data_IF_057306423801
#
_entry.id   IF_057306423801
#
_cell.length_a   1.000
_cell.length_b   1.000
_cell.length_c   1.000
_cell.angle_alpha   90.00
_cell.angle_beta   90.00
_cell.angle_gamma   90.00
#
_symmetry.space_group_name_H-M   'P 1'
#
loop_
_entity.id
_entity.type
_entity.pdbx_description
1 polymer ?
#
# COMPACT_ATOMS: atom_id res chain seq x y z
N UNK A 1 0.35 5.22 -11.39
CA UNK A 1 0.62 3.76 -11.89
C UNK A 1 1.78 3.33 -12.84
N UNK A 2 1.77 1.65 -12.44
CA UNK A 2 3.11 1.78 -12.91
C UNK A 2 2.44 -0.38 -13.63
N UNK A 3 3.01 -0.30 -14.33
CA UNK A 3 3.73 -1.37 -15.16
C UNK A 3 4.46 -1.94 -15.90
N UNK A 4 5.33 -2.68 -14.83
CA UNK A 4 6.98 -3.08 -15.34
C UNK A 4 6.92 -3.81 -16.26
N UNK A 5 5.99 -4.62 -16.97
CA UNK A 5 6.04 -5.30 -17.95
C UNK A 5 5.80 -4.87 -19.05
N UNK A 6 5.28 -3.28 -19.17
CA UNK A 6 5.36 -2.33 -20.24
C UNK A 6 6.17 -1.02 -19.68
N UNK A 7 7.19 -1.20 -20.11
CA UNK A 7 8.29 0.34 -20.04
C UNK A 7 8.16 1.20 -20.37
N UNK A 8 7.60 1.19 -21.95
CA UNK A 8 7.01 2.30 -23.07
C UNK A 8 5.93 2.98 -22.21
N UNK A 9 4.45 2.45 -20.83
CA UNK A 9 4.30 3.36 -20.48
C UNK A 9 4.14 3.71 -19.27
N UNK A 10 5.30 3.58 -18.84
CA UNK A 10 5.92 4.15 -17.08
C UNK A 10 6.79 5.40 -17.46
N UNK A 11 7.10 5.88 -18.86
CA UNK A 11 7.98 7.09 -18.88
C UNK A 11 7.93 8.12 -18.35
N UNK A 12 6.58 8.09 -18.73
CA UNK A 12 6.10 9.59 -18.25
C UNK A 12 5.76 9.54 -16.60
N UNK A 13 5.29 8.25 -16.03
CA UNK A 13 4.99 8.46 -14.58
C UNK A 13 6.47 8.29 -13.73
N UNK A 14 7.47 7.76 -14.55
CA UNK A 14 8.53 7.67 -13.61
C UNK A 14 9.12 9.29 -13.82
N UNK A 15 9.15 10.05 -14.74
CA UNK A 15 9.19 11.20 -14.88
C UNK A 15 8.72 12.12 -14.22
N UNK A 16 7.63 11.82 -13.23
CA UNK A 16 7.07 12.33 -12.63
C UNK A 16 7.04 12.21 -11.21
N UNK A 17 7.45 10.71 -10.87
CA UNK A 17 7.89 10.19 -9.64
C UNK A 17 9.56 11.06 -9.26
N UNK A 18 10.44 10.60 -10.18
CA UNK A 18 11.58 11.80 -10.05
C UNK A 18 11.25 13.10 -9.74
N UNK A 19 10.73 13.72 -10.46
CA UNK A 19 10.52 15.20 -10.21
C UNK A 19 9.43 15.80 -9.50
N UNK A 20 8.99 14.78 -8.27
CA UNK A 20 8.15 15.18 -7.06
C UNK A 20 9.21 14.57 -6.13
N UNK A 21 9.75 13.99 -6.26
CA UNK A 21 10.58 13.23 -5.40
C UNK A 21 11.52 14.16 -4.98
N UNK A 22 12.27 14.67 -6.46
CA UNK A 22 13.36 15.84 -6.11
C UNK A 22 12.66 17.31 -5.56
N UNK A 23 11.41 17.63 -5.99
CA UNK A 23 10.92 19.07 -5.96
C UNK A 23 10.15 18.88 -3.85
N UNK A 24 10.30 17.81 -3.48
CA UNK A 24 9.81 17.63 -2.08
C UNK A 24 10.97 17.90 -1.62
N UNK A 25 12.40 17.08 -1.89
CA UNK A 25 13.64 17.28 -1.23
C UNK A 25 13.93 18.30 -1.00
N UNK A 26 13.61 19.42 -1.57
CA UNK A 26 14.16 20.64 -1.89
C UNK A 26 13.46 21.57 -0.81
N UNK A 27 12.13 21.32 -0.44
CA UNK A 27 10.68 21.97 0.09
C UNK A 27 10.95 21.64 1.43
N UNK A 28 12.11 20.20 1.72
CA UNK A 28 12.32 19.27 3.11
C UNK A 28 10.59 18.46 3.55
N UNK A 29 9.79 18.59 2.60
CA UNK A 29 8.82 17.76 2.88
C UNK A 29 8.93 16.38 2.76
N UNK A 30 8.27 15.59 3.90
CA UNK A 30 7.48 14.51 3.29
C UNK A 30 6.99 13.99 2.15
N UNK A 31 7.39 13.39 1.74
CA UNK A 31 6.30 12.40 0.42
C UNK A 31 6.65 11.00 0.63
N UNK A 32 5.25 10.90 0.74
CA UNK A 32 4.76 9.16 0.54
C UNK A 32 4.82 9.21 -0.41
N UNK A 33 5.41 7.88 -1.37
CA UNK A 33 5.06 7.59 -2.81
C UNK A 33 4.22 6.37 -2.64
N UNK A 34 3.15 6.66 -3.84
CA UNK A 34 2.40 5.07 -3.78
C UNK A 34 2.34 4.82 -5.74
N UNK A 35 2.44 3.97 -5.49
CA UNK A 35 1.77 3.27 -6.97
C UNK A 35 0.93 1.83 -6.93
N UNK A 36 0.14 2.15 -7.96
CA UNK A 36 -0.73 0.88 -8.11
C UNK A 36 -0.53 -0.01 -10.10
N UNK A 37 -0.46 -1.26 -10.10
CA UNK A 37 -0.67 -1.53 -10.65
C UNK A 37 -2.46 -1.66 -11.57
N UNK A 38 -2.03 -2.26 -12.92
CA UNK A 38 -3.75 -2.40 -13.32
C UNK A 38 -3.36 -3.20 -14.46
N UNK A 39 -5.31 -4.08 -14.62
CA UNK A 39 -5.00 -4.59 -15.84
C UNK A 39 -5.13 -4.18 -16.99
N UNK A 40 -4.22 -4.28 -18.39
CA UNK A 40 -4.11 -3.73 -19.45
C UNK A 40 -5.44 -4.37 -19.93
N UNK A 41 -5.51 -3.18 -21.39
CA UNK A 41 -6.34 -3.77 -22.58
C UNK A 41 -5.93 -5.07 -23.26
N UNK A 42 -7.41 -5.95 -23.16
CA UNK A 42 -7.10 -7.19 -23.57
C UNK A 42 -6.65 -8.42 -22.64
N UNK A 43 -5.65 -8.14 -21.40
CA UNK A 43 -5.33 -8.90 -20.93
C UNK A 43 -6.41 -10.03 -20.27
N UNK A 44 -6.18 -11.31 -19.62
CA UNK A 44 -7.25 -11.47 -19.20
C UNK A 44 -7.08 -11.37 -17.27
N UNK A 45 -8.11 -11.78 -16.60
CA UNK A 45 -7.96 -10.94 -15.10
C UNK A 45 -7.31 -12.11 -14.37
N UNK A 46 -6.92 -13.28 -15.22
CA UNK A 46 -6.37 -14.47 -14.27
C UNK A 46 -4.75 -14.39 -14.72
N UNK A 47 -4.30 -13.95 -15.93
CA UNK A 47 -3.12 -13.78 -16.34
C UNK A 47 -2.29 -12.19 -15.41
N UNK A 48 -3.46 -11.06 -15.25
CA UNK A 48 -3.09 -10.30 -14.33
C UNK A 48 -2.66 -10.63 -12.73
N UNK A 49 -3.92 -11.28 -12.48
CA UNK A 49 -3.47 -11.60 -10.96
C UNK A 49 -2.57 -12.43 -10.71
N UNK A 50 -2.32 -13.49 -11.58
CA UNK A 50 -0.71 -14.15 -11.47
C UNK A 50 0.59 -12.86 -11.66
N UNK A 51 0.07 -12.02 -12.02
CA UNK A 51 1.37 -11.18 -12.33
C UNK A 51 1.62 -10.02 -10.86
N UNK A 52 0.66 -10.02 -10.00
CA UNK A 52 0.41 -8.96 -9.17
C UNK A 52 1.63 -9.00 -8.28
N UNK A 53 2.39 -10.04 -7.77
CA UNK A 53 2.80 -9.98 -6.57
C UNK A 53 4.67 -9.38 -7.39
N UNK A 54 5.27 -9.91 -8.91
CA UNK A 54 5.83 -9.82 -9.55
C UNK A 54 5.74 -7.85 -9.91
N UNK A 55 4.45 -7.66 -10.44
CA UNK A 55 4.55 -6.19 -10.69
C UNK A 55 4.28 -5.02 -9.48
N UNK A 56 3.92 -5.64 -8.22
CA UNK A 56 4.55 -4.68 -7.05
C UNK A 56 5.70 -4.77 -6.75
N UNK A 57 6.62 -5.95 -6.82
CA UNK A 57 8.28 -6.00 -6.37
C UNK A 57 8.41 -4.99 -7.41
N UNK A 58 8.45 -5.35 -8.72
CA UNK A 58 9.19 -4.29 -9.85
C UNK A 58 8.74 -2.33 -9.61
N UNK A 59 6.86 -2.59 -9.45
CA UNK A 59 6.66 -1.02 -8.87
C UNK A 59 7.64 -0.58 -7.60
N UNK A 60 7.95 -1.53 -7.21
CA UNK A 60 8.65 -0.81 -5.26
C UNK A 60 9.68 -0.39 -5.88
N UNK A 61 10.65 -1.53 -6.86
CA UNK A 61 12.24 -1.20 -7.38
C UNK A 61 12.12 0.19 -7.63
N UNK A 62 11.56 0.16 -8.84
CA UNK A 62 11.28 1.76 -9.84
C UNK A 62 10.97 2.58 -8.76
N UNK A 63 10.40 2.61 -7.86
CA UNK A 63 10.08 3.95 -6.77
C UNK A 63 11.61 3.94 -6.16
N UNK A 64 12.06 3.11 -5.56
CA UNK A 64 13.13 3.15 -4.82
C UNK A 64 14.36 3.59 -5.50
N UNK A 65 14.76 3.23 -6.71
CA UNK A 65 15.41 3.98 -7.60
C UNK A 65 15.32 5.21 -8.18
N UNK A 66 14.05 5.60 -8.40
CA UNK A 66 13.91 7.26 -7.90
C UNK A 66 13.88 7.93 -7.47
N UNK A 67 14.03 7.53 -5.71
CA UNK A 67 14.65 8.65 -4.49
C UNK A 67 13.59 8.08 -3.52
N UNK A 68 12.93 7.89 -3.55
CA UNK A 68 11.46 7.17 -2.70
C UNK A 68 11.88 6.51 -1.46
N UNK A 69 11.59 7.85 -0.50
CA UNK A 69 11.85 7.67 1.19
C UNK A 69 10.73 7.12 2.27
N UNK A 70 9.49 6.81 1.90
CA UNK A 70 8.69 6.55 2.34
C UNK A 70 7.29 5.66 0.99
N UNK A 71 7.56 4.42 1.60
CA UNK A 71 6.42 3.92 0.24
C UNK A 71 4.70 3.01 0.73
N UNK A 72 3.83 3.32 0.22
CA UNK A 72 2.74 3.12 -0.18
C UNK A 72 2.19 2.11 -1.21
N UNK A 73 2.20 0.89 -0.38
CA UNK A 73 2.14 -0.37 -1.49
C UNK A 73 0.91 -1.17 -1.50
N UNK A 74 0.47 -1.66 -2.42
CA UNK A 74 -0.75 -2.56 -3.01
C UNK A 74 0.15 -3.66 -2.48
N UNK A 75 -0.87 -4.52 -1.33
CA UNK A 75 -1.06 -6.10 -1.20
C UNK A 75 -0.41 -6.86 -2.43
N UNK A 76 1.14 -7.42 -1.98
CA UNK A 76 1.38 -8.59 -3.12
C UNK A 76 1.06 -10.07 -2.78
N UNK A 77 -0.16 -10.28 -2.59
CA UNK A 77 -0.46 -11.16 -2.68
C UNK A 77 -0.22 -12.56 -1.91
N UNK A 78 1.20 -12.56 -1.29
CA UNK A 78 2.42 -13.58 -0.37
C UNK A 78 2.79 -13.09 0.22
N UNK A 79 3.06 -14.03 1.61
CA UNK A 79 4.22 -13.73 2.54
C UNK A 79 5.43 -13.33 1.80
N UNK A 80 6.35 -14.23 1.06
CA UNK A 80 7.42 -14.26 0.29
C UNK A 80 7.58 -13.06 -0.47
N UNK A 81 6.68 -12.98 -1.15
CA UNK A 81 6.72 -10.74 -1.70
C UNK A 81 6.98 -9.86 -0.96
N UNK A 82 5.81 -9.96 0.44
CA UNK A 82 6.15 -9.28 1.37
C UNK A 82 7.55 -9.45 1.78
N UNK A 83 8.30 -10.16 2.05
CA UNK A 83 9.83 -10.53 2.19
C UNK A 83 10.58 -9.46 1.30
N UNK A 84 10.10 -9.86 0.19
CA UNK A 84 11.53 -9.84 -0.96
C UNK A 84 11.27 -8.07 -1.05
N UNK A 85 9.65 -7.29 -0.84
CA UNK A 85 9.72 -6.05 -1.12
C UNK A 85 10.62 -5.41 -0.01
N UNK A 86 10.53 -5.99 1.32
CA UNK A 86 11.17 -5.28 2.47
C UNK A 86 12.86 -5.38 2.39
N UNK A 87 12.92 -6.91 2.40
CA UNK A 87 14.45 -6.88 1.60
C UNK A 87 15.03 -5.51 0.86
N UNK A 88 14.27 -5.79 0.10
CA UNK A 88 14.46 -4.37 -0.98
C UNK A 88 14.71 -3.13 -0.66
N UNK A 89 13.70 -2.87 0.07
CA UNK A 89 12.90 -1.51 1.00
C UNK A 89 14.32 -1.35 1.83
N UNK A 90 14.92 -2.35 2.07
CA UNK A 90 16.16 -1.77 3.83
C UNK A 90 15.33 -0.65 4.42
N UNK A 91 15.83 0.31 4.59
CA UNK A 91 15.84 1.27 5.60
C UNK A 91 14.55 2.26 5.17
N UNK A 92 13.82 1.83 4.02
CA UNK A 92 13.19 2.92 3.31
C UNK A 92 12.00 2.03 4.04
N UNK A 93 10.77 2.85 4.73
CA UNK A 93 9.73 2.38 5.44
C UNK A 93 8.44 1.85 4.34
N UNK A 94 8.01 1.10 4.61
CA UNK A 94 6.75 0.77 3.54
C UNK A 94 5.23 0.45 4.09
N UNK A 95 4.17 0.89 3.72
CA UNK A 95 3.05 0.37 4.48
C UNK A 95 2.03 -0.12 3.46
N UNK A 96 1.28 -1.27 3.95
CA UNK A 96 0.21 -1.94 2.83
C UNK A 96 -0.99 -0.27 2.71
N UNK A 97 -1.61 -0.55 1.62
CA UNK A 97 -2.88 -0.27 1.14
C UNK A 97 -3.55 -0.94 1.30
N UNK A 98 -5.14 -0.73 1.46
CA UNK A 98 -6.41 -1.53 1.89
C UNK A 98 -6.93 -1.79 0.13
N UNK A 99 -6.79 -1.15 -0.82
CA UNK A 99 -7.14 -1.38 -2.30
C UNK A 99 -8.54 -1.71 -1.93
N UNK A 100 -9.12 -1.29 -1.45
CA UNK A 100 -10.85 -1.34 -1.09
C UNK A 100 -11.55 -2.64 -0.91
N UNK A 101 -10.45 -3.46 -0.08
CA UNK A 101 -11.17 -4.70 0.09
C UNK A 101 -12.26 -4.46 1.24
N UNK A 102 -12.42 -5.65 1.98
CA UNK A 102 -13.17 -5.36 3.18
C UNK A 102 -12.22 -5.45 4.57
N UNK A 103 -12.90 -5.10 5.88
CA UNK A 103 -12.15 -4.53 6.84
C UNK A 103 -11.46 -6.72 7.24
N UNK A 104 -12.35 -7.32 6.87
CA UNK A 104 -11.53 -8.67 7.68
C UNK A 104 -10.68 -9.46 7.02
N UNK A 105 -10.62 -9.29 5.64
CA UNK A 105 -9.78 -9.83 4.24
C UNK A 105 -8.09 -8.81 4.55
N UNK A 106 -8.78 -7.27 4.72
CA UNK A 106 -7.31 -6.38 4.83
C UNK A 106 -7.09 -6.70 6.23
N UNK A 107 -7.90 -7.05 7.67
CA UNK A 107 -6.67 -7.42 8.69
C UNK A 107 -5.85 -8.65 8.49
N UNK A 108 -6.11 -9.70 7.71
CA UNK A 108 -5.50 -10.64 7.13
C UNK A 108 -3.71 -10.25 6.56
N UNK A 109 -4.24 -9.19 5.82
CA UNK A 109 -3.05 -8.37 4.53
C UNK A 109 -1.94 -8.04 5.89
N UNK A 110 -3.10 -7.43 6.76
CA UNK A 110 -2.25 -6.54 7.00
C UNK A 110 -1.02 -7.48 8.08
N UNK A 111 -1.91 -8.08 8.85
CA UNK A 111 -0.92 -9.52 9.73
C UNK A 111 -0.02 -9.97 8.80
N UNK A 112 0.23 -10.39 7.51
CA UNK A 112 1.11 -11.02 6.72
C UNK A 112 2.26 -10.19 6.41
N UNK A 113 1.84 -8.51 5.83
CA UNK A 113 2.62 -7.94 5.73
C UNK A 113 3.41 -7.27 6.99
N UNK A 114 3.02 -7.41 8.12
CA UNK A 114 3.32 -6.78 9.19
C UNK A 114 4.87 -7.57 9.46
N UNK A 115 4.25 -9.30 9.61
CA UNK A 115 4.96 -10.22 9.85
C UNK A 115 6.03 -10.44 9.10
N UNK A 116 6.04 -9.26 7.87
CA UNK A 116 7.03 -10.18 6.92
C UNK A 116 8.22 -8.56 6.75
N UNK A 117 7.96 -7.56 7.28
CA UNK A 117 8.87 -6.31 7.41
C UNK A 117 7.88 -4.95 6.64
N UNK A 118 6.99 -5.00 6.90
CA UNK A 118 6.04 -4.23 6.55
C UNK A 118 6.20 -2.79 7.85
N UNK A 119 6.16 -1.45 7.61
CA UNK A 119 6.23 -0.60 9.06
C UNK A 119 5.07 0.18 9.32
N UNK A 120 3.90 -0.39 8.72
CA UNK A 120 2.67 -0.14 8.89
C UNK A 120 1.83 -0.13 7.86
N UNK A 121 0.67 0.33 8.13
CA UNK A 121 -0.86 0.85 7.09
C UNK A 121 -1.01 1.97 6.85
N UNK A 122 -1.72 2.37 5.45
CA UNK A 122 -2.58 3.33 5.11
C UNK A 122 -3.46 2.65 4.58
N UNK A 123 -4.66 2.85 5.48
CA UNK A 123 -5.94 2.63 5.29
C UNK A 123 -7.05 3.28 4.92
N UNK A 124 -7.76 3.03 4.02
CA UNK A 124 -9.10 4.11 3.96
C UNK A 124 -10.39 3.32 3.81
N UNK A 125 -11.11 3.17 2.54
CA UNK A 125 -12.07 2.57 2.62
C UNK A 125 -12.33 1.10 3.30
N UNK A 126 -11.23 -0.03 3.47
CA UNK A 126 -11.21 -1.06 4.30
C UNK A 126 -11.87 -0.66 6.16
N UNK A 127 -11.73 0.77 6.05
CA UNK A 127 -12.32 1.50 7.52
C UNK A 127 -13.34 1.44 7.54
N UNK A 128 -14.02 2.93 6.46
CA UNK A 128 -14.62 3.90 6.65
C UNK A 128 -15.91 3.40 5.11
N UNK A 129 -15.57 2.45 4.52
CA UNK A 129 -17.11 2.24 3.69
C UNK A 129 -18.30 2.11 3.75
N UNK A 130 -18.17 1.16 5.02
CA UNK A 130 -19.83 0.84 5.72
C UNK A 130 -20.46 1.87 6.72
N UNK A 131 -20.06 2.86 7.05
CA UNK A 131 -19.93 4.01 7.52
C UNK A 131 -20.95 5.10 6.52
N UNK A 132 -20.68 5.07 5.27
CA UNK A 132 -21.12 5.72 4.36
C UNK A 132 -22.73 5.77 4.71
N UNK A 133 -23.61 6.79 4.47
CA UNK A 133 -25.21 6.84 4.84
C UNK A 133 -25.54 8.23 4.21
N UNK A 134 -26.56 8.51 4.09
CA UNK A 134 -27.14 9.59 3.78
C UNK A 134 -28.06 10.84 4.96
N UNK A 135 -28.35 9.68 5.77
CA UNK A 135 -28.16 10.37 7.23
C UNK A 135 -27.24 10.53 8.29
N UNK A 136 -26.98 11.83 8.45
CA UNK A 136 -25.62 12.17 9.59
C UNK A 136 -25.31 11.63 10.52
N UNK A 137 -26.57 11.15 11.58
CA UNK A 137 -26.56 10.48 12.69
C UNK A 137 -26.20 9.37 12.62
N UNK A 138 -27.06 8.23 11.47
CA UNK A 138 -26.43 6.96 11.40
C UNK A 138 -24.96 6.94 11.07
N UNK A 139 -24.29 7.98 9.89
CA UNK A 139 -22.81 8.11 9.52
C UNK A 139 -22.35 8.35 10.91
N UNK A 140 -22.02 9.29 11.47
CA UNK A 140 -21.60 9.66 13.33
C UNK A 140 -21.39 8.28 13.44
N UNK A 141 -22.51 7.63 13.93
CA UNK A 141 -22.68 6.24 15.19
C UNK A 141 -21.69 5.45 13.93
N UNK A 142 -22.16 5.61 12.52
CA UNK A 142 -20.93 4.33 12.66
C UNK A 142 -19.69 4.27 12.07
N UNK A 143 -19.24 5.64 12.39
CA UNK A 143 -18.05 6.05 12.13
C UNK A 143 -17.39 5.81 13.96
N UNK A 144 -18.00 6.24 14.88
CA UNK A 144 -17.71 5.85 16.44
C UNK A 144 -17.76 4.56 16.63
N UNK A 145 -18.39 3.19 15.89
CA UNK A 145 -18.75 2.25 16.03
C UNK A 145 -17.65 1.07 15.29
N UNK A 146 -17.67 1.53 14.42
CA UNK A 146 -17.42 0.15 13.18
C UNK A 146 -15.82 0.95 12.60
N UNK A 147 -16.09 2.70 12.44
CA UNK A 147 -14.73 2.48 12.30
C UNK A 147 -13.76 2.52 13.26
N UNK A 148 -14.26 3.31 14.29
CA UNK A 148 -13.17 3.24 15.53
C UNK A 148 -12.71 2.02 15.87
N UNK A 149 -13.28 0.88 15.88
CA UNK A 149 -13.29 -0.53 16.62
C UNK A 149 -12.02 -1.26 15.42
N UNK A 150 -12.46 -0.86 13.78
CA UNK A 150 -11.84 -1.59 12.65
C UNK A 150 -10.25 -0.53 13.25
N UNK A 151 -10.23 0.54 13.27
CA UNK A 151 -8.78 1.17 14.02
C UNK A 151 -8.26 0.70 14.95
N UNK A 152 -8.87 0.05 16.41
CA UNK A 152 -7.78 -0.28 17.14
C UNK A 152 -7.57 -1.97 16.34
N UNK A 153 -8.84 -2.58 15.95
CA UNK A 153 -8.16 -3.95 15.91
C UNK A 153 -6.56 -3.84 14.42
N UNK A 154 -6.94 -2.48 13.58
CA UNK A 154 -5.27 -2.33 13.12
C UNK A 154 -3.90 -2.31 13.83
N UNK A 155 -4.75 -1.53 14.93
CA UNK A 155 -3.56 -0.86 15.82
C UNK A 155 -2.86 -2.02 16.73
N UNK A 156 -4.10 -2.82 17.09
CA UNK A 156 -3.26 -3.92 18.06
C UNK A 156 -2.80 -5.48 16.56
N UNK A 157 -3.22 -5.27 15.67
CA UNK A 157 -2.43 -6.41 15.09
C UNK A 157 -1.08 -5.64 14.92
N UNK A 158 -0.83 -3.91 14.41
CA UNK A 158 0.65 -3.43 14.16
C UNK A 158 1.52 -3.20 15.36
N UNK A 159 0.97 -3.27 16.52
CA UNK A 159 1.46 -3.19 18.02
C UNK A 159 2.40 -4.49 18.07
N UNK A 160 1.93 -5.42 17.83
CA UNK A 160 2.56 -6.91 17.64
C UNK A 160 3.82 -6.77 16.95
N UNK A 161 4.41 -6.33 16.57
CA UNK A 161 5.61 -6.39 15.22
C UNK A 161 6.34 -4.84 15.23
N UNK A 162 5.64 -4.04 16.29
CA UNK A 162 6.86 -2.86 16.62
C UNK A 162 7.33 -2.88 17.37
N UNK A 163 7.79 -4.15 18.21
CA UNK A 163 8.54 -4.35 19.53
C UNK A 163 9.63 -5.10 19.30
N UNK A 164 10.09 -5.59 17.63
CA UNK A 164 10.86 -6.07 17.30
C UNK A 164 12.28 -5.83 16.89
N UNK A 165 12.14 -4.22 16.81
CA UNK A 165 13.39 -3.48 16.21
C UNK A 165 13.90 -2.85 17.78
N UNK A 166 15.02 -3.76 18.25
CA UNK A 166 15.61 -3.26 19.34
C UNK A 166 17.20 -4.12 18.70
#
# INVERSE_FOLDING_TARGET
YLRADRPEANQHNVAILRQCIADFAQEDLLLVVEFLTYQVEGERLEDYTAKIPWLVEEGTRISLECGAKVLKLPYPGTPEACARISSMAGEVPWAVLSAGVNHATFLGQVEIAMRNGASGVIAGRSLWKDCISLDRDIQRERLKTIAVSRLRELQAVIGNYRQKAA
#
